data_IF_684206634061
#
_entry.id   IF_684206634061
#
_cell.length_a   1.000
_cell.length_b   1.000
_cell.length_c   1.000
_cell.angle_alpha   90.00
_cell.angle_beta   90.00
_cell.angle_gamma   90.00
#
_symmetry.space_group_name_H-M   'P 1'
#
loop_
_entity.id
_entity.type
_entity.pdbx_description
1 polymer ?
#
# COMPACT_ATOMS: atom_id res chain seq x y z
N UNK A 1 35.43 -54.79 23.25
CA UNK A 1 35.73 -54.75 22.21
C UNK A 1 35.57 -53.66 21.16
N UNK A 2 36.46 -53.29 20.29
CA UNK A 2 36.57 -52.16 19.96
C UNK A 2 35.87 -51.25 18.58
N UNK A 3 35.47 -50.15 18.90
CA UNK A 3 35.41 -49.13 17.84
C UNK A 3 36.21 -49.26 16.95
N UNK A 4 36.30 -49.29 15.79
CA UNK A 4 37.04 -49.64 14.16
C UNK A 4 37.36 -48.01 13.43
N UNK A 5 38.01 -48.05 13.80
CA UNK A 5 38.96 -46.24 12.88
C UNK A 5 38.84 -46.35 11.51
N UNK A 6 38.79 -46.09 10.46
CA UNK A 6 39.36 -45.22 8.97
C UNK A 6 38.50 -44.48 8.22
N UNK A 7 39.14 -43.61 7.62
CA UNK A 7 40.20 -43.97 7.10
C UNK A 7 40.01 -41.85 6.63
N UNK A 8 41.30 -40.94 6.52
CA UNK A 8 41.68 -40.13 6.08
C UNK A 8 41.73 -39.89 4.51
N UNK A 9 41.36 -39.51 3.54
CA UNK A 9 41.62 -39.27 2.19
C UNK A 9 41.63 -37.88 1.55
N UNK A 10 42.42 -37.31 1.43
CA UNK A 10 42.90 -35.91 1.00
C UNK A 10 43.16 -35.95 -0.63
N UNK A 11 42.42 -34.90 -1.62
CA UNK A 11 42.95 -34.62 -3.07
C UNK A 11 42.04 -33.26 -2.49
N UNK A 12 42.92 -32.83 -2.79
CA UNK A 12 44.09 -31.79 -3.58
C UNK A 12 43.23 -30.76 -4.66
N UNK A 13 43.11 -29.56 -4.79
CA UNK A 13 42.79 -28.63 -5.73
C UNK A 13 43.14 -28.58 -7.10
N UNK A 14 42.53 -27.97 -8.27
CA UNK A 14 42.97 -28.04 -9.25
C UNK A 14 42.15 -26.14 -9.58
N UNK A 15 43.39 -25.49 -9.76
CA UNK A 15 43.00 -24.03 -10.30
C UNK A 15 42.71 -23.86 -11.82
N UNK A 16 42.17 -23.15 -12.40
CA UNK A 16 41.17 -23.41 -13.81
C UNK A 16 41.29 -22.13 -14.11
N UNK A 17 41.86 -21.19 -14.78
CA UNK A 17 41.99 -19.99 -15.23
C UNK A 17 41.68 -20.24 -16.89
N UNK A 18 40.11 -19.78 -16.78
CA UNK A 18 39.73 -19.51 -18.60
C UNK A 18 40.02 -18.16 -18.75
N UNK A 19 41.14 -17.63 -19.54
CA UNK A 19 41.29 -16.38 -20.19
C UNK A 19 40.44 -16.71 -21.28
N UNK A 20 39.30 -15.57 -21.69
CA UNK A 20 38.78 -15.63 -23.04
C UNK A 20 38.88 -13.84 -23.94
N UNK A 21 39.33 -13.61 -25.34
CA UNK A 21 39.63 -12.35 -25.43
C UNK A 21 39.14 -11.73 -25.95
N UNK A 22 39.69 -10.11 -25.67
CA UNK A 22 38.97 -8.61 -26.19
C UNK A 22 39.05 -9.30 -27.25
N UNK A 23 38.32 -8.39 -28.55
CA UNK A 23 38.19 -7.85 -30.13
C UNK A 23 37.16 -7.52 -30.14
N UNK A 24 37.34 -6.00 -30.44
CA UNK A 24 36.77 -5.22 -31.07
C UNK A 24 35.59 -4.93 -31.89
N UNK A 25 35.27 -4.19 -31.46
CA UNK A 25 34.06 -2.63 -32.91
C UNK A 25 32.75 -3.00 -32.70
N UNK A 26 31.85 -1.45 -32.25
CA UNK A 26 31.25 -0.90 -32.98
C UNK A 26 29.52 -1.45 -33.04
N UNK A 27 29.04 0.07 -32.58
CA UNK A 27 27.42 0.43 -33.06
C UNK A 27 26.54 -0.29 -32.95
N UNK A 28 25.40 -0.22 -31.44
CA UNK A 28 24.77 0.85 -31.98
C UNK A 28 23.72 1.34 -30.99
N UNK A 29 24.01 2.78 -30.35
CA UNK A 29 23.20 3.36 -30.09
C UNK A 29 21.50 3.45 -29.70
N UNK A 30 20.95 2.68 -28.44
CA UNK A 30 20.08 2.29 -28.22
C UNK A 30 20.03 3.49 -27.42
N UNK A 31 19.49 4.37 -27.64
CA UNK A 31 18.50 5.28 -26.76
C UNK A 31 17.07 5.10 -26.08
N UNK A 32 17.41 4.72 -24.74
CA UNK A 32 16.60 4.85 -24.10
C UNK A 32 15.82 5.81 -24.15
N UNK A 33 14.60 5.89 -24.39
CA UNK A 33 13.69 7.34 -24.42
C UNK A 33 13.58 7.24 -23.07
N UNK A 34 14.08 8.01 -22.19
CA UNK A 34 14.29 8.33 -20.85
C UNK A 34 12.97 9.49 -21.14
N UNK A 35 11.45 8.64 -20.91
CA UNK A 35 10.48 9.24 -20.92
C UNK A 35 10.76 10.11 -20.03
N UNK A 36 10.69 11.40 -20.21
CA UNK A 36 10.84 12.29 -19.14
C UNK A 36 8.94 13.16 -18.83
N UNK A 37 9.22 12.66 -17.40
CA UNK A 37 8.15 12.83 -17.14
C UNK A 37 7.90 14.57 -17.03
N UNK A 38 7.01 15.31 -17.56
CA UNK A 38 7.36 16.81 -17.43
C UNK A 38 6.64 17.08 -15.85
N UNK A 39 7.60 17.07 -14.90
CA UNK A 39 8.05 17.70 -13.59
C UNK A 39 7.92 19.36 -14.09
N UNK A 40 6.86 20.15 -14.80
CA UNK A 40 6.72 21.42 -14.91
C UNK A 40 6.48 21.75 -13.50
N UNK A 41 7.26 22.18 -12.30
CA UNK A 41 7.13 23.21 -11.19
C UNK A 41 6.31 24.96 -11.73
N UNK A 42 5.36 25.15 -10.93
CA UNK A 42 4.94 26.46 -10.88
C UNK A 42 3.97 26.23 -9.60
N UNK A 43 4.32 26.75 -8.77
CA UNK A 43 3.81 27.66 -7.57
C UNK A 43 2.41 27.51 -7.28
N UNK A 44 1.97 26.57 -6.69
CA UNK A 44 0.48 26.60 -5.58
C UNK A 44 0.79 25.32 -5.56
N UNK A 45 0.70 24.80 -3.87
CA UNK A 45 0.59 23.96 -3.45
C UNK A 45 -0.26 22.30 -4.02
N UNK A 46 0.20 21.39 -4.03
CA UNK A 46 -0.41 20.07 -4.65
C UNK A 46 -1.88 19.93 -3.88
N UNK A 47 -3.00 20.67 -4.56
CA UNK A 47 -4.12 20.78 -3.82
C UNK A 47 -4.98 20.20 -4.94
N UNK A 48 -5.66 19.09 -4.77
CA UNK A 48 -6.60 18.67 -5.78
C UNK A 48 -7.96 19.65 -5.87
N UNK A 49 -8.37 19.79 -7.01
CA UNK A 49 -9.74 20.31 -6.98
C UNK A 49 -10.70 19.83 -7.57
N UNK A 50 -12.33 19.35 -6.91
CA UNK A 50 -13.14 18.53 -7.81
C UNK A 50 -13.12 18.24 -8.68
N UNK A 51 -12.80 19.17 -9.98
CA UNK A 51 -12.88 19.42 -11.44
C UNK A 51 -12.14 18.79 -11.71
N UNK A 52 -10.74 19.19 -11.06
CA UNK A 52 -9.60 17.81 -11.39
C UNK A 52 -9.42 16.00 -11.13
N UNK A 53 -10.43 15.77 -10.01
CA UNK A 53 -10.95 14.70 -9.62
C UNK A 53 -11.94 14.08 -10.44
N UNK A 54 -13.06 15.09 -11.12
CA UNK A 54 -14.02 14.34 -12.03
C UNK A 54 -12.92 14.44 -13.44
N UNK A 55 -12.36 15.17 -13.63
CA UNK A 55 -11.55 14.92 -15.52
C UNK A 55 -10.17 13.90 -15.11
N UNK A 56 -10.24 13.56 -13.81
CA UNK A 56 -8.92 12.34 -14.06
C UNK A 56 -9.38 11.32 -14.95
N UNK A 57 -9.28 11.19 -15.90
CA UNK A 57 -9.52 9.96 -16.63
C UNK A 57 -8.26 8.49 -16.78
N UNK A 58 -8.73 7.10 -17.17
CA UNK A 58 -8.09 6.56 -17.03
C UNK A 58 -7.12 6.30 -18.22
N UNK A 59 -5.68 6.16 -17.81
CA UNK A 59 -4.40 5.59 -19.04
C UNK A 59 -4.47 4.69 -19.44
N UNK A 60 -4.70 3.35 -18.56
CA UNK A 60 -4.51 2.21 -19.05
C UNK A 60 -3.58 1.62 -17.98
N UNK A 61 -2.60 2.56 -17.39
CA UNK A 61 -1.45 1.99 -16.11
C UNK A 61 -2.44 2.75 -14.92
N UNK A 62 -2.15 2.00 -13.84
CA UNK A 62 -2.95 2.84 -12.61
C UNK A 62 -1.51 3.95 -12.10
N UNK A 63 -2.01 5.24 -11.63
CA UNK A 63 -1.32 6.34 -11.12
C UNK A 63 -1.93 6.88 -10.08
N UNK A 64 -1.12 8.09 -9.23
CA UNK A 64 -1.75 8.72 -8.19
C UNK A 64 -1.79 9.98 -8.76
N UNK A 65 -2.54 10.92 -8.19
CA UNK A 65 -2.98 12.54 -8.32
C UNK A 65 -2.79 12.61 -6.44
N UNK A 66 -1.47 13.44 -6.04
CA UNK A 66 -1.35 14.43 -5.38
C UNK A 66 -2.39 15.33 -4.25
N UNK A 67 -2.62 14.99 -3.63
CA UNK A 67 -3.26 16.45 -2.17
C UNK A 67 -2.69 16.37 -1.89
N UNK A 68 -2.77 17.37 -0.47
CA UNK A 68 -1.95 17.51 0.73
C UNK A 68 -2.21 16.74 1.70
N UNK A 69 -1.01 17.40 2.73
CA UNK A 69 -0.82 16.15 3.72
C UNK A 69 -0.77 14.42 4.13
N UNK A 70 -0.10 14.38 2.83
CA UNK A 70 -0.07 12.57 2.66
C UNK A 70 -1.78 12.02 2.07
N UNK A 71 -2.20 13.01 1.89
CA UNK A 71 -3.76 12.73 1.04
C UNK A 71 -3.53 12.10 -0.61
N UNK A 72 -3.89 11.65 -1.07
CA UNK A 72 -3.77 11.51 -2.69
C UNK A 72 -5.19 10.56 -3.21
N UNK A 73 -5.25 11.00 -4.64
CA UNK A 73 -6.45 10.11 -5.37
C UNK A 73 -5.44 8.91 -6.35
N UNK A 74 -5.85 7.72 -6.21
CA UNK A 74 -5.29 6.31 -6.85
C UNK A 74 -6.29 6.30 -7.59
N UNK A 75 -6.02 6.60 -8.72
CA UNK A 75 -6.96 6.07 -10.25
C UNK A 75 -6.30 4.86 -11.00
N UNK A 76 -7.06 3.74 -10.84
CA UNK A 76 -6.81 2.30 -11.22
C UNK A 76 -6.74 2.46 -12.77
N UNK A 77 -6.34 1.32 -12.96
CA UNK A 77 -5.98 1.46 -14.97
C UNK A 77 -7.50 0.64 -15.20
N UNK A 78 -8.64 0.22 -14.46
CA UNK A 78 -9.57 0.36 -14.86
C UNK A 78 -10.15 1.13 -14.79
N UNK A 79 -10.32 2.49 -13.66
CA UNK A 79 -10.87 3.44 -13.80
C UNK A 79 -11.28 3.83 -12.45
N UNK A 80 -11.25 2.58 -11.62
CA UNK A 80 -11.67 3.41 -10.57
C UNK A 80 -11.04 3.77 -9.38
N UNK A 81 -11.38 4.68 -9.07
CA UNK A 81 -11.00 6.44 -8.16
C UNK A 81 -11.05 5.71 -6.54
N UNK A 82 -10.16 5.99 -5.72
CA UNK A 82 -9.65 5.95 -4.52
C UNK A 82 -9.21 6.85 -3.69
N UNK A 83 -9.26 7.04 -2.73
CA UNK A 83 -8.77 7.89 -1.46
C UNK A 83 -8.00 7.20 -0.87
N UNK A 84 -6.50 7.83 -0.99
CA UNK A 84 -5.12 6.51 -0.31
C UNK A 84 -4.70 8.25 1.28
N UNK A 85 -4.58 7.61 1.74
CA UNK A 85 -3.96 8.13 2.74
C UNK A 85 -2.32 7.82 3.53
N UNK A 86 -1.06 8.33 2.97
CA UNK A 86 0.17 7.66 3.24
C UNK A 86 0.36 8.47 4.45
N UNK A 87 1.05 7.58 6.04
CA UNK A 87 1.34 7.94 6.85
C UNK A 87 2.75 7.63 7.22
N UNK A 88 3.63 7.87 8.28
CA UNK A 88 4.47 6.71 9.06
C UNK A 88 4.28 6.82 10.63
N UNK A 89 4.24 5.10 11.03
CA UNK A 89 3.98 4.83 12.38
C UNK A 89 4.92 3.70 12.89
N UNK A 90 6.02 4.21 14.19
CA UNK A 90 7.07 3.19 14.16
C UNK A 90 7.86 3.40 13.22
N UNK A 91 8.56 4.46 12.32
CA UNK A 91 9.69 4.79 11.61
C UNK A 91 8.78 3.37 10.15
N UNK A 92 7.67 2.78 10.24
CA UNK A 92 7.25 2.62 9.34
C UNK A 92 6.32 3.46 8.10
N UNK A 93 6.41 3.34 6.82
CA UNK A 93 5.75 3.88 5.89
C UNK A 93 4.36 3.09 5.73
N UNK A 94 3.19 3.59 6.05
CA UNK A 94 2.01 2.78 6.08
C UNK A 94 1.10 3.90 4.53
N UNK A 95 0.08 3.20 4.35
CA UNK A 95 -1.05 3.66 3.66
C UNK A 95 -1.90 2.94 3.99
N UNK A 96 -3.12 4.01 3.96
CA UNK A 96 -4.67 3.54 4.42
C UNK A 96 -5.77 4.16 3.39
N UNK A 97 -6.46 3.29 2.89
CA UNK A 97 -8.18 3.65 1.61
C UNK A 97 -8.73 4.68 3.13
N UNK A 98 -9.33 5.26 2.20
CA UNK A 98 -10.66 6.26 3.09
C UNK A 98 -12.22 5.57 2.11
N UNK A 99 -11.88 5.28 0.78
CA UNK A 99 -12.61 4.99 0.28
C UNK A 99 -12.63 4.74 -1.43
N UNK A 100 -13.71 5.14 -1.99
CA UNK A 100 -14.03 5.26 -3.30
C UNK A 100 -14.43 6.63 -3.90
N UNK A 101 -14.55 7.31 -5.08
CA UNK A 101 -14.88 8.63 -5.44
C UNK A 101 -16.01 7.42 -6.78
N UNK A 102 -17.05 8.59 -6.38
CA UNK A 102 -17.56 9.08 -6.11
C UNK A 102 -18.21 9.04 -4.73
N UNK A 103 -18.15 7.89 -3.92
CA UNK A 103 -19.27 7.66 -3.02
C UNK A 103 -18.49 8.48 -1.84
N UNK A 104 -17.72 8.75 -1.33
CA UNK A 104 -16.33 9.76 -0.83
C UNK A 104 -16.21 10.81 -1.85
N UNK A 105 -16.63 12.49 -1.36
CA UNK A 105 -16.27 13.70 -1.51
C UNK A 105 -14.83 13.70 -1.50
N UNK A 106 -14.12 14.94 -2.20
CA UNK A 106 -12.51 15.53 -1.67
C UNK A 106 -12.69 15.64 -0.86
N UNK A 107 -13.81 16.58 -0.23
CA UNK A 107 -13.90 17.43 1.09
C UNK A 107 -14.13 16.39 1.92
N UNK A 108 -15.14 15.16 1.97
CA UNK A 108 -14.85 14.01 3.12
C UNK A 108 -13.62 13.50 3.23
N UNK A 109 -13.00 13.30 2.08
CA UNK A 109 -11.49 13.12 2.14
C UNK A 109 -10.29 13.67 2.82
N UNK A 110 -10.61 14.80 3.37
CA UNK A 110 -9.80 15.44 3.63
C UNK A 110 -9.83 15.84 5.39
N UNK A 111 -11.57 15.76 5.66
CA UNK A 111 -12.10 15.69 7.05
C UNK A 111 -11.18 14.53 7.56
N UNK A 112 -11.03 13.22 6.69
CA UNK A 112 -10.62 11.51 7.40
C UNK A 112 -9.29 11.47 7.30
N UNK A 113 -8.60 12.52 6.71
CA UNK A 113 -7.48 12.74 6.30
C UNK A 113 -7.00 13.13 7.94
N UNK A 114 -7.59 14.48 8.48
CA UNK A 114 -7.61 15.07 9.36
C UNK A 114 -7.57 14.36 10.78
N UNK A 115 -8.70 13.80 10.74
CA UNK A 115 -8.97 12.85 11.52
C UNK A 115 -7.86 11.56 11.99
N UNK A 116 -7.38 11.62 10.89
CA UNK A 116 -6.01 10.58 10.90
C UNK A 116 -5.18 10.72 11.75
N UNK A 117 -5.15 12.12 11.24
CA UNK A 117 -3.47 13.01 11.56
C UNK A 117 -3.40 13.54 13.15
N UNK A 118 -4.93 13.93 13.56
CA UNK A 118 -5.15 13.29 14.94
C UNK A 118 -5.26 12.80 15.72
N UNK A 119 -5.01 11.64 15.24
CA UNK A 119 -5.12 9.78 16.02
C UNK A 119 -3.46 10.14 15.90
N UNK A 120 -2.62 10.35 14.91
CA UNK A 120 -1.04 9.99 14.99
C UNK A 120 -0.68 10.81 16.00
N UNK A 121 -0.78 12.20 16.01
CA UNK A 121 -0.64 13.41 17.35
C UNK A 121 -0.75 12.97 18.12
N UNK A 122 -2.21 11.89 18.87
CA UNK A 122 -1.98 11.75 20.11
C UNK A 122 -1.39 10.21 20.36
N UNK A 123 -0.34 9.79 19.16
CA UNK A 123 0.40 8.60 19.18
C UNK A 123 -0.42 7.40 19.23
N UNK A 124 -1.24 7.19 18.59
CA UNK A 124 -2.56 6.37 18.33
C UNK A 124 -2.37 5.50 16.73
N UNK A 125 -2.31 4.51 16.11
CA UNK A 125 -2.05 3.94 14.69
C UNK A 125 -3.75 4.43 14.10
N UNK A 126 -3.88 4.74 13.27
CA UNK A 126 -5.34 5.06 12.47
C UNK A 126 -5.64 3.50 11.91
N UNK A 127 -4.93 2.43 11.57
CA UNK A 127 -5.63 1.45 11.20
C UNK A 127 -5.79 0.48 12.53
N UNK A 128 -5.70 0.65 13.82
CA UNK A 128 -6.02 0.04 14.97
C UNK A 128 -7.36 0.62 15.19
N UNK A 129 -7.25 1.90 15.20
CA UNK A 129 -8.91 2.61 15.41
C UNK A 129 -9.84 2.19 14.54
N UNK A 130 -9.31 2.14 13.28
CA UNK A 130 -10.87 1.86 12.24
C UNK A 130 -11.11 0.45 12.14
N UNK A 131 -9.87 -0.84 12.91
CA UNK A 131 -10.41 -1.96 13.06
C UNK A 131 -10.78 -2.13 14.63
N UNK A 132 -10.90 -1.46 15.16
CA UNK A 132 -11.64 -1.02 16.55
C UNK A 132 -13.07 -0.36 16.66
N UNK A 133 -13.25 0.11 15.82
CA UNK A 133 -14.58 0.98 15.16
C UNK A 133 -15.10 0.17 14.64
N UNK A 134 -14.86 -0.71 13.90
CA UNK A 134 -15.52 -1.69 12.73
C UNK A 134 -16.21 -2.88 13.83
N UNK A 135 -15.00 -3.29 14.83
CA UNK A 135 -15.29 -4.39 16.01
C UNK A 135 -16.65 -4.06 16.91
N UNK A 136 -16.54 -2.69 17.20
CA UNK A 136 -17.58 -2.18 17.85
C UNK A 136 -19.14 -2.50 17.31
N UNK A 137 -19.30 -1.83 15.83
CA UNK A 137 -20.52 -2.22 15.60
C UNK A 137 -20.71 -3.62 15.00
N UNK A 138 -20.19 -4.40 15.18
CA UNK A 138 -20.28 -5.54 15.10
C UNK A 138 -20.56 -6.30 16.14
N UNK A 139 -19.96 -6.02 17.73
CA UNK A 139 -20.41 -6.24 18.93
C UNK A 139 -21.60 -6.04 19.03
N UNK A 140 -21.59 -4.51 19.04
CA UNK A 140 -23.07 -3.63 19.11
C UNK A 140 -24.50 -4.29 18.56
N UNK A 141 -23.86 -5.21 17.19
CA UNK A 141 -25.28 -5.85 16.39
C UNK A 141 -25.64 -7.17 17.74
N UNK A 142 -24.40 -7.98 17.54
CA UNK A 142 -24.55 -9.20 18.31
C UNK A 142 -24.88 -9.35 19.34
N UNK A 143 -24.84 -8.30 20.39
CA UNK A 143 -25.62 -8.08 21.50
C UNK A 143 -26.46 -7.51 21.81
N UNK A 144 -27.34 -7.35 20.70
CA UNK A 144 -28.76 -6.65 20.85
C UNK A 144 -30.25 -7.68 21.76
N UNK A 145 -30.84 -7.19 22.17
CA UNK A 145 -31.91 -8.09 22.72
C UNK A 145 -32.66 -9.35 22.13
N UNK A 146 -32.82 -8.51 21.04
CA UNK A 146 -33.43 -9.13 19.61
C UNK A 146 -32.26 -10.70 19.81
N UNK A 147 -30.86 -10.50 19.35
CA UNK A 147 -29.75 -11.37 18.94
C UNK A 147 -29.61 -12.29 19.84
N UNK A 148 -29.46 -11.68 21.13
CA UNK A 148 -29.67 -12.71 22.49
C UNK A 148 -31.08 -13.86 22.87
N UNK A 149 -32.35 -12.86 22.73
CA UNK A 149 -33.22 -14.04 22.37
C UNK A 149 -33.57 -14.79 21.44
N UNK A 150 -33.17 -14.63 19.87
CA UNK A 150 -33.19 -15.25 18.89
C UNK A 150 -32.71 -16.48 19.47
N UNK A 151 -31.06 -16.27 20.00
CA UNK A 151 -30.23 -17.49 20.50
C UNK A 151 -31.05 -18.14 21.63
N UNK A 152 -31.25 -17.67 22.35
CA UNK A 152 -31.99 -18.51 23.29
C UNK A 152 -33.37 -18.98 23.09
N UNK A 153 -33.91 -18.98 22.06
CA UNK A 153 -34.86 -19.18 21.48
C UNK A 153 -34.78 -20.95 20.65
N UNK A 154 -33.46 -20.26 20.02
CA UNK A 154 -32.87 -22.08 19.15
C UNK A 154 -32.39 -22.83 20.00
N UNK A 155 -31.78 -22.16 21.35
CA UNK A 155 -31.45 -23.34 22.29
C UNK A 155 -32.29 -24.08 22.93
N UNK A 156 -33.57 -23.15 23.40
CA UNK A 156 -34.64 -24.03 23.48
C UNK A 156 -35.72 -24.74 22.88
N UNK A 157 -35.67 -24.94 21.56
CA UNK A 157 -36.13 -25.77 20.16
C UNK A 157 -35.36 -27.08 20.48
N UNK A 158 -33.97 -27.25 20.44
CA UNK A 158 -33.14 -28.83 20.98
C UNK A 158 -34.38 -29.27 21.94
#
# INVERSE_FOLDING_TARGET
KPLTAGTKRYIKWYIGTRSFPLSHSCWRSAGTNRTMQPTRFSGVGLMLSDLMVRQAKTTGKPYTLADADGLSLFVSANGAKAWHFRFTWGGKRDRMSFGSYPALSLKEARELRDGARTLLAKGVNPHTERKRKRHAIVLAGEHTFKAVYDQWLAHRKL
#
